data_IF_474778772127
#
_entry.id   IF_474778772127
#
_cell.length_a   1.000
_cell.length_b   1.000
_cell.length_c   1.000
_cell.angle_alpha   90.00
_cell.angle_beta   90.00
_cell.angle_gamma   90.00
#
_symmetry.space_group_name_H-M   'P 1'
#
loop_
_entity.id
_entity.type
_entity.pdbx_description
1 polymer ?
#
# COMPACT_ATOMS: atom_id res chain seq x y z
N UNK A 1 40.34 31.22 -52.19
CA UNK A 1 40.04 32.67 -52.74
C UNK A 1 38.80 32.15 -51.48
N UNK A 2 38.52 33.46 -50.71
CA UNK A 2 37.18 33.93 -49.96
C UNK A 2 36.96 33.53 -48.66
N UNK A 3 37.69 33.93 -47.99
CA UNK A 3 37.10 34.95 -46.48
C UNK A 3 35.89 34.74 -46.16
N UNK A 4 35.47 34.43 -44.79
CA UNK A 4 34.46 34.82 -44.89
C UNK A 4 34.49 35.14 -43.15
N UNK A 5 34.68 36.12 -42.45
CA UNK A 5 35.06 36.31 -41.05
C UNK A 5 33.31 36.67 -40.90
N UNK A 6 32.46 35.62 -39.81
CA UNK A 6 31.50 36.13 -39.43
C UNK A 6 32.22 36.08 -37.92
N UNK A 7 31.49 37.64 -37.39
CA UNK A 7 32.07 39.14 -36.28
C UNK A 7 30.86 38.68 -35.34
N UNK A 8 31.66 37.95 -34.53
CA UNK A 8 31.09 37.92 -32.95
C UNK A 8 30.88 39.38 -32.24
N UNK A 9 29.06 39.23 -32.58
CA UNK A 9 28.94 40.65 -31.60
C UNK A 9 28.64 40.39 -30.63
N UNK A 10 29.36 40.76 -29.61
CA UNK A 10 28.89 40.34 -27.62
C UNK A 10 27.95 41.79 -27.52
N UNK A 11 26.27 40.81 -27.06
CA UNK A 11 25.67 41.97 -26.40
C UNK A 11 25.93 42.57 -25.05
N UNK A 12 26.64 43.91 -25.34
CA UNK A 12 26.39 44.72 -24.35
C UNK A 12 25.84 44.47 -23.16
N UNK A 13 26.72 44.62 -22.10
CA UNK A 13 26.40 44.98 -20.69
C UNK A 13 25.03 45.62 -20.36
N UNK A 14 23.80 45.93 -20.66
CA UNK A 14 22.34 46.69 -20.41
C UNK A 14 22.70 46.73 -18.31
N UNK A 15 23.12 47.85 -18.13
CA UNK A 15 22.66 48.17 -16.41
C UNK A 15 21.15 48.23 -16.49
N UNK A 16 21.04 47.80 -15.74
CA UNK A 16 19.54 48.02 -15.12
C UNK A 16 19.15 49.66 -14.88
N UNK A 17 18.53 49.97 -15.55
CA UNK A 17 17.62 51.69 -15.39
C UNK A 17 17.59 51.99 -14.12
N UNK A 18 18.08 52.94 -13.90
CA UNK A 18 18.49 54.13 -12.81
C UNK A 18 17.02 53.83 -12.35
N UNK A 19 15.79 53.66 -12.63
CA UNK A 19 14.09 53.75 -12.08
C UNK A 19 14.13 52.70 -11.06
N UNK A 20 14.82 51.75 -11.29
CA UNK A 20 14.14 50.74 -9.91
C UNK A 20 14.71 50.81 -8.88
N UNK A 21 15.70 51.96 -8.60
CA UNK A 21 16.40 51.89 -7.22
C UNK A 21 15.15 52.61 -6.67
N UNK A 22 14.60 53.68 -6.85
CA UNK A 22 13.66 54.62 -6.06
C UNK A 22 12.79 54.28 -5.49
N UNK A 23 12.29 52.80 -5.94
CA UNK A 23 10.99 52.52 -5.41
C UNK A 23 11.59 51.75 -3.81
N UNK A 24 12.96 51.62 -3.12
CA UNK A 24 13.65 50.68 -2.79
C UNK A 24 14.19 51.81 -1.17
N UNK A 25 14.43 52.84 -1.69
CA UNK A 25 14.30 54.41 -0.33
C UNK A 25 13.78 54.75 0.34
N UNK A 26 11.77 54.61 0.16
CA UNK A 26 10.83 54.88 0.78
C UNK A 26 10.78 53.91 2.14
N UNK A 27 10.95 52.52 2.29
CA UNK A 27 11.09 51.69 2.97
C UNK A 27 12.05 51.82 3.79
N UNK A 28 11.88 52.50 5.43
CA UNK A 28 12.63 52.98 6.83
C UNK A 28 13.20 51.33 6.88
N UNK A 29 14.17 51.02 7.50
CA UNK A 29 14.84 49.84 7.68
C UNK A 29 13.72 49.41 9.26
N UNK A 30 12.45 50.42 10.02
CA UNK A 30 11.61 49.97 10.82
C UNK A 30 10.44 49.47 10.19
N UNK A 31 10.23 49.62 8.72
CA UNK A 31 9.22 48.88 8.21
C UNK A 31 9.82 47.21 7.43
N UNK A 32 10.72 47.62 7.64
CA UNK A 32 11.36 46.17 6.77
C UNK A 32 11.36 45.06 8.24
N UNK A 33 11.34 45.42 9.41
CA UNK A 33 11.22 44.72 10.88
C UNK A 33 10.09 44.15 11.10
N UNK A 34 8.76 45.06 10.47
CA UNK A 34 7.68 44.56 10.64
C UNK A 34 7.20 43.59 10.28
N UNK A 35 7.46 42.32 10.48
CA UNK A 35 7.61 40.65 9.66
C UNK A 35 5.53 40.66 10.24
N UNK A 36 4.80 40.98 8.84
CA UNK A 36 3.72 40.77 9.06
C UNK A 36 2.72 39.53 9.47
N UNK A 37 3.63 38.25 9.83
CA UNK A 37 4.04 36.87 10.53
C UNK A 37 4.36 37.17 11.71
N UNK A 38 3.63 37.52 12.59
CA UNK A 38 4.16 36.92 14.10
C UNK A 38 3.80 35.77 14.38
N UNK A 39 4.81 35.26 14.02
CA UNK A 39 4.80 33.48 13.78
C UNK A 39 4.02 32.67 15.62
N UNK A 40 4.91 33.59 16.45
CA UNK A 40 4.26 33.11 17.98
C UNK A 40 2.86 33.18 18.36
N UNK A 41 2.26 34.29 17.51
CA UNK A 41 0.62 34.38 17.56
C UNK A 41 -0.12 33.54 17.06
N UNK A 42 0.06 33.41 15.25
CA UNK A 42 -0.28 32.20 14.44
C UNK A 42 0.05 30.70 15.29
N UNK A 43 1.10 30.45 16.32
CA UNK A 43 1.24 29.09 16.81
C UNK A 43 0.59 29.03 17.80
N UNK A 44 0.12 30.22 18.36
CA UNK A 44 -0.36 30.02 19.82
C UNK A 44 -1.99 29.90 19.66
N UNK A 45 -2.39 30.65 18.71
CA UNK A 45 -4.00 30.53 17.91
C UNK A 45 -3.98 29.12 17.70
N UNK A 46 -3.29 28.24 16.51
CA UNK A 46 -3.18 27.21 16.16
C UNK A 46 -2.79 26.17 16.20
N UNK A 47 -2.43 25.68 18.00
CA UNK A 47 -1.38 24.87 18.39
C UNK A 47 -2.13 23.73 18.61
N UNK A 48 -3.71 24.21 19.29
CA UNK A 48 -3.98 23.19 19.64
C UNK A 48 -4.63 22.03 18.45
N UNK A 49 -5.66 23.39 17.56
CA UNK A 49 -5.93 22.28 16.29
C UNK A 49 -4.58 21.76 15.43
N UNK A 50 -3.29 21.61 15.90
CA UNK A 50 -2.47 20.90 15.32
C UNK A 50 -1.80 19.96 15.70
N UNK A 51 -2.16 19.92 17.16
CA UNK A 51 -2.27 18.90 18.15
C UNK A 51 -3.20 17.70 18.15
N UNK A 52 -4.66 18.70 17.63
CA UNK A 52 -5.37 17.65 17.63
C UNK A 52 -5.76 16.53 15.87
N UNK A 53 -5.25 17.31 15.17
CA UNK A 53 -4.44 17.01 13.56
C UNK A 53 -3.68 15.99 13.60
N UNK A 54 -2.72 15.99 14.60
CA UNK A 54 -1.63 15.06 15.08
C UNK A 54 -2.20 14.04 15.55
N UNK A 55 -3.26 13.92 16.57
CA UNK A 55 -3.86 12.94 16.96
C UNK A 55 -4.53 12.12 16.41
N UNK A 56 -5.60 12.73 15.39
CA UNK A 56 -6.27 12.29 14.82
C UNK A 56 -5.00 11.17 13.55
N UNK A 57 -4.15 11.77 13.16
CA UNK A 57 -3.76 11.19 12.38
C UNK A 57 -2.51 9.86 13.07
N UNK A 58 -1.87 10.09 14.12
CA UNK A 58 -1.65 8.88 15.17
C UNK A 58 -2.49 7.92 14.95
N UNK A 59 -4.06 8.00 15.52
CA UNK A 59 -5.23 7.30 15.46
C UNK A 59 -5.49 6.17 14.47
N UNK A 60 -5.27 6.85 12.90
CA UNK A 60 -5.78 6.76 11.94
C UNK A 60 -4.76 5.57 11.82
N UNK A 61 -3.77 6.04 11.64
CA UNK A 61 -2.16 5.20 11.45
C UNK A 61 -1.91 3.97 12.60
N UNK A 62 -2.23 3.92 13.45
CA UNK A 62 -2.32 2.91 14.74
C UNK A 62 -3.59 1.72 14.34
N UNK A 63 -4.99 2.42 13.69
CA UNK A 63 -5.83 1.55 13.85
C UNK A 63 -5.45 0.53 11.47
N UNK A 64 -4.99 1.56 10.93
CA UNK A 64 -4.30 0.76 9.43
C UNK A 64 -3.56 -0.48 9.86
N UNK A 65 -2.58 0.14 11.09
CA UNK A 65 -1.64 -0.92 11.48
C UNK A 65 -2.05 -2.32 12.18
N UNK A 66 -2.75 -2.11 13.03
CA UNK A 66 -3.69 -3.33 13.56
C UNK A 66 -4.53 -3.95 12.86
N UNK A 67 -5.23 -3.53 11.68
CA UNK A 67 -5.73 -4.02 11.13
C UNK A 67 -5.03 -4.79 10.08
N UNK A 68 -3.89 -4.75 9.67
CA UNK A 68 -2.81 -5.41 8.90
C UNK A 68 -2.18 -6.13 9.68
N UNK A 69 -1.62 -5.86 10.67
CA UNK A 69 -1.38 -6.95 11.30
C UNK A 69 -1.78 -7.99 11.77
N UNK A 70 -3.85 -8.08 12.27
CA UNK A 70 -3.98 -9.06 12.09
C UNK A 70 -4.64 -9.57 10.98
N UNK A 71 -4.94 -9.31 9.93
CA UNK A 71 -4.93 -9.85 8.58
C UNK A 71 -3.06 -11.35 8.52
N UNK A 72 -2.38 -10.19 8.57
CA UNK A 72 -1.31 -11.23 8.60
C UNK A 72 -1.13 -12.20 9.28
N UNK A 73 -1.89 -12.48 10.65
CA UNK A 73 -1.87 -13.29 11.46
C UNK A 73 -3.41 -14.66 11.04
N UNK A 74 -4.36 -13.86 10.62
CA UNK A 74 -5.11 -14.73 10.48
C UNK A 74 -4.86 -15.47 8.98
N UNK A 75 -3.44 -14.95 7.74
CA UNK A 75 -3.56 -15.66 6.44
C UNK A 75 -1.93 -16.51 7.60
N UNK A 76 -1.26 -16.15 8.35
CA UNK A 76 0.22 -17.17 8.66
C UNK A 76 -0.79 -18.27 9.38
N UNK A 77 -2.01 -18.29 10.42
CA UNK A 77 -2.57 -19.15 10.76
C UNK A 77 -3.10 -20.45 10.11
N UNK A 78 -3.86 -19.93 9.06
CA UNK A 78 -4.61 -20.60 7.73
C UNK A 78 -3.48 -21.10 7.00
N UNK A 79 -2.30 -20.61 6.93
CA UNK A 79 -1.37 -21.40 5.82
C UNK A 79 -0.54 -22.38 6.71
N UNK A 80 -0.50 -22.46 7.96
CA UNK A 80 -0.21 -22.96 8.64
C UNK A 80 -0.96 -24.90 9.00
N UNK A 81 -2.19 -24.02 8.89
CA UNK A 81 -3.62 -25.20 9.01
C UNK A 81 -3.71 -25.95 8.17
N UNK A 82 -3.37 -25.82 6.51
CA UNK A 82 -3.35 -26.29 5.51
C UNK A 82 -2.29 -27.01 5.43
N UNK A 83 -0.82 -26.48 5.98
CA UNK A 83 0.36 -27.79 6.49
C UNK A 83 0.15 -28.49 6.94
N UNK A 84 -0.43 -28.68 8.55
CA UNK A 84 -0.85 -29.18 9.54
C UNK A 84 -1.81 -30.46 8.57
N UNK A 85 -2.55 -30.46 7.70
CA UNK A 85 -3.87 -31.18 7.63
C UNK A 85 -3.24 -31.83 6.34
N UNK A 86 -2.01 -31.64 6.22
CA UNK A 86 -0.83 -32.78 5.11
C UNK A 86 -0.14 -33.73 5.75
N UNK A 87 0.00 -33.15 6.60
CA UNK A 87 1.19 -33.62 7.81
C UNK A 87 0.79 -35.22 8.28
N UNK A 88 -0.45 -35.61 8.89
CA UNK A 88 -0.50 -37.03 8.91
C UNK A 88 -1.29 -37.62 7.84
N UNK A 89 -0.68 -38.56 7.04
CA UNK A 89 -1.31 -39.46 6.02
C UNK A 89 -2.73 -39.84 6.07
N UNK A 90 -2.91 -40.25 7.29
CA UNK A 90 -4.29 -41.01 7.81
C UNK A 90 -5.39 -40.34 7.90
N UNK A 91 -4.94 -38.97 8.78
CA UNK A 91 -6.02 -38.06 8.64
C UNK A 91 -6.12 -36.83 7.69
N UNK A 92 -5.30 -37.04 6.82
CA UNK A 92 -5.54 -35.54 5.62
C UNK A 92 -6.65 -35.40 5.41
N UNK A 93 -7.26 -36.65 4.89
CA UNK A 93 -8.65 -36.32 4.04
C UNK A 93 -9.52 -35.15 4.58
N UNK A 94 -9.70 -35.75 6.15
CA UNK A 94 -10.77 -35.19 6.92
C UNK A 94 -10.14 -34.18 7.78
N UNK A 95 -8.42 -33.77 7.52
CA UNK A 95 -8.32 -32.01 8.12
C UNK A 95 -8.59 -31.34 7.08
N UNK A 96 -8.55 -31.90 5.73
CA UNK A 96 -8.61 -30.76 4.19
C UNK A 96 -10.10 -30.78 3.96
N UNK A 97 -11.08 -31.90 4.06
CA UNK A 97 -12.38 -31.39 4.12
C UNK A 97 -13.07 -30.31 5.19
N UNK A 98 -12.74 -30.81 6.00
CA UNK A 98 -12.64 -29.55 7.58
C UNK A 98 -12.27 -28.61 7.07
N UNK A 99 -10.94 -28.34 6.58
CA UNK A 99 -10.17 -26.81 6.15
C UNK A 99 -11.16 -25.97 5.32
N UNK A 100 -11.59 -26.66 4.13
CA UNK A 100 -12.46 -26.42 2.75
C UNK A 100 -13.82 -26.58 3.50
N UNK A 101 -14.16 -26.66 4.64
CA UNK A 101 -15.35 -26.03 5.08
C UNK A 101 -15.12 -25.00 5.71
N UNK A 102 -14.39 -24.52 6.38
CA UNK A 102 -14.03 -23.47 7.10
C UNK A 102 -13.61 -22.41 6.52
N UNK A 103 -13.08 -22.75 5.09
CA UNK A 103 -12.54 -21.88 4.25
C UNK A 103 -13.22 -21.85 2.91
N UNK A 104 -14.03 -20.80 2.32
CA UNK A 104 -14.96 -21.20 1.75
C UNK A 104 -14.34 -19.54 0.03
N UNK A 105 -12.74 -20.64 -0.27
CA UNK A 105 -11.87 -19.51 -0.63
C UNK A 105 -10.95 -20.21 -1.75
N UNK A 106 -10.12 -19.67 -2.72
CA UNK A 106 -9.24 -20.60 -3.28
C UNK A 106 -8.35 -21.67 -2.35
N UNK A 107 -7.65 -21.26 -1.22
CA UNK A 107 -7.42 -22.23 -0.40
C UNK A 107 -7.96 -22.89 -0.15
N UNK A 108 -9.57 -23.00 0.25
CA UNK A 108 -10.83 -24.05 0.92
C UNK A 108 -10.87 -24.88 -0.31
N UNK A 109 -10.43 -24.23 -1.90
CA UNK A 109 -10.82 -24.99 -3.09
C UNK A 109 -9.84 -25.71 -3.26
N UNK A 110 -8.32 -25.50 -3.06
CA UNK A 110 -6.93 -26.26 -2.83
C UNK A 110 -6.96 -27.38 -1.87
N UNK A 111 -7.68 -27.32 -0.64
CA UNK A 111 -7.80 -28.43 0.15
C UNK A 111 -8.85 -29.55 -0.20
N UNK A 112 -10.11 -29.08 -0.93
CA UNK A 112 -10.98 -30.06 -1.38
C UNK A 112 -10.30 -31.11 -2.68
N UNK A 113 -9.22 -30.21 -3.39
CA UNK A 113 -8.93 -30.74 -4.28
C UNK A 113 -7.81 -31.89 -3.65
N UNK A 114 -7.14 -31.47 -2.72
CA UNK A 114 -6.15 -32.54 -2.34
C UNK A 114 -6.90 -33.49 -1.33
N UNK A 115 -8.26 -33.87 -1.01
CA UNK A 115 -9.12 -34.50 -0.09
C UNK A 115 -9.97 -35.53 -1.42
N UNK A 116 -9.67 -35.13 -2.59
CA UNK A 116 -10.67 -35.62 -3.49
C UNK A 116 -9.40 -36.66 -4.42
N UNK A 117 -8.31 -36.09 -3.81
CA UNK A 117 -6.98 -36.92 -4.47
C UNK A 117 -6.98 -38.27 -3.78
N UNK A 118 -6.85 -37.96 -2.62
CA UNK A 118 -7.28 -39.12 -1.81
C UNK A 118 -7.94 -40.26 -1.66
N UNK A 119 -9.13 -39.58 -1.84
CA UNK A 119 -10.05 -40.15 -2.19
C UNK A 119 -10.34 -41.08 -4.02
N UNK A 120 -9.42 -40.56 -4.83
CA UNK A 120 -9.47 -41.21 -5.87
C UNK A 120 -8.45 -42.37 -5.66
N UNK A 121 -7.27 -41.90 -4.78
CA UNK A 121 -6.32 -43.24 -4.57
C UNK A 121 -6.95 -44.81 -4.04
N UNK A 122 -8.22 -44.09 -3.08
CA UNK A 122 -8.86 -44.81 -2.45
C UNK A 122 -9.89 -45.71 -3.22
N UNK A 123 -9.98 -45.20 -4.38
CA UNK A 123 -10.43 -46.05 -5.05
C UNK A 123 -12.15 -45.33 -4.96
N UNK A 124 -12.32 -43.93 -4.05
CA UNK A 124 -13.98 -43.63 -3.90
C UNK A 124 -13.74 -42.81 -5.00
N UNK A 125 -14.45 -43.41 -6.08
CA UNK A 125 -14.19 -42.44 -7.35
C UNK A 125 -15.42 -40.99 -7.21
N UNK A 126 -16.83 -41.55 -6.86
CA UNK A 126 -17.42 -40.84 -6.73
C UNK A 126 -17.59 -39.33 -5.83
N UNK A 127 -17.28 -39.62 -4.50
CA UNK A 127 -16.76 -38.81 -3.62
C UNK A 127 -15.79 -37.66 -4.47
N UNK A 128 -14.69 -38.43 -4.74
CA UNK A 128 -13.45 -37.37 -5.26
C UNK A 128 -14.28 -36.90 -7.18
N UNK A 129 -14.84 -37.32 -7.05
CA UNK A 129 -15.65 -36.15 -8.01
C UNK A 129 -16.47 -35.49 -8.04
N UNK A 130 -17.04 -35.76 -6.94
CA UNK A 130 -18.00 -34.37 -5.90
C UNK A 130 -17.08 -33.00 -5.41
N UNK A 131 -16.07 -33.54 -4.66
CA UNK A 131 -15.01 -33.19 -4.08
C UNK A 131 -13.60 -32.16 -5.40
N UNK A 132 -13.57 -32.60 -6.75
CA UNK A 132 -13.44 -31.94 -7.85
C UNK A 132 -14.04 -31.28 -8.16
N UNK A 133 -15.49 -30.88 -8.26
CA UNK A 133 -16.42 -30.06 -9.23
C UNK A 133 -16.27 -28.93 -7.51
N UNK A 134 -16.40 -29.71 -6.75
CA UNK A 134 -16.64 -28.42 -5.55
C UNK A 134 -15.34 -27.37 -5.52
N UNK A 135 -14.02 -28.31 -5.87
CA UNK A 135 -12.85 -27.52 -5.74
C UNK A 135 -12.53 -26.55 -6.97
N UNK A 136 -13.23 -27.04 -7.84
CA UNK A 136 -13.05 -26.08 -9.04
C UNK A 136 -14.35 -24.79 -8.95
N UNK A 137 -15.32 -25.29 -8.38
CA UNK A 137 -16.34 -23.96 -8.08
C UNK A 137 -15.60 -23.02 -6.90
N UNK A 138 -14.92 -23.23 -6.01
CA UNK A 138 -14.90 -22.48 -4.95
C UNK A 138 -13.20 -21.54 -5.39
N UNK A 139 -12.53 -22.41 -6.24
CA UNK A 139 -11.07 -21.95 -7.29
C UNK A 139 -11.39 -20.51 -8.22
N UNK A 140 -12.72 -20.77 -9.07
CA UNK A 140 -12.81 -19.89 -9.56
C UNK A 140 -11.99 -20.07 -11.12
N UNK A 141 -12.37 -18.65 -11.85
CA UNK A 141 -11.79 -18.67 -12.73
C UNK A 141 -9.85 -17.76 -12.88
N UNK A 142 -9.21 -17.97 -11.47
CA UNK A 142 -8.06 -17.87 -11.36
C UNK A 142 -7.50 -18.39 -11.73
N UNK A 143 -6.59 -17.24 -12.16
CA UNK A 143 -5.21 -17.75 -13.11
C UNK A 143 -4.17 -18.63 -12.94
N UNK A 144 -4.08 -18.96 -11.41
CA UNK A 144 -3.06 -19.88 -11.07
C UNK A 144 -3.22 -21.32 -10.72
N UNK A 145 -4.08 -21.83 -11.75
CA UNK A 145 -4.22 -23.36 -11.94
C UNK A 145 -4.19 -23.93 -13.63
#
# INVERSE_FOLDING_TARGET
MANDESKNENPENQTPDDETIEIFEGLTADQAAQDPYNESEVWNKNKNSLFTLLGIIAIGVAAVSWFNKKEQEDEAQRSSRFIEAGTEPAAAEERFLSFATDYDDTLGGVAKYRAAIIQYKDKRYEEAVTNFQGAISQMGDDPLV
#
